data_IF_275558817466
#
_entry.id   IF_275558817466
#
_cell.length_a   1.000
_cell.length_b   1.000
_cell.length_c   1.000
_cell.angle_alpha   90.00
_cell.angle_beta   90.00
_cell.angle_gamma   90.00
#
_symmetry.space_group_name_H-M   'P 1'
#
loop_
_entity.id
_entity.type
_entity.pdbx_description
1 polymer ?
#
# COMPACT_ATOMS: atom_id res chain seq x y z
N UNK A 1 -0.69 17.32 43.65
CA UNK A 1 -1.30 18.21 42.95
C UNK A 1 -0.05 19.20 42.37
N UNK A 2 0.06 19.01 41.15
CA UNK A 2 -0.20 18.70 39.53
C UNK A 2 1.26 19.07 38.91
N UNK A 3 2.50 17.50 38.75
CA UNK A 3 3.45 17.81 38.33
C UNK A 3 3.24 17.43 36.84
N UNK A 4 3.02 19.07 36.18
CA UNK A 4 2.92 18.89 34.46
C UNK A 4 4.29 18.56 34.43
N UNK A 5 4.25 17.21 33.84
CA UNK A 5 5.44 16.24 33.18
C UNK A 5 5.10 17.14 31.72
N UNK A 6 6.02 17.90 31.36
CA UNK A 6 5.71 18.64 29.75
C UNK A 6 6.65 17.21 28.53
N UNK A 7 5.96 16.62 28.25
CA UNK A 7 6.23 15.47 27.58
C UNK A 7 6.53 16.37 26.05
N UNK A 8 7.76 15.99 26.30
CA UNK A 8 8.49 16.49 24.64
C UNK A 8 8.05 15.91 23.41
N UNK A 9 7.20 16.64 22.62
CA UNK A 9 6.77 15.56 21.82
C UNK A 9 7.65 15.95 20.25
N UNK A 10 8.54 15.13 20.22
CA UNK A 10 9.74 15.70 19.12
C UNK A 10 8.77 14.85 17.61
N UNK A 11 8.05 15.85 17.12
CA UNK A 11 7.66 15.12 15.68
C UNK A 11 8.99 15.56 14.68
N UNK A 12 9.80 13.90 14.35
CA UNK A 12 10.40 14.46 13.13
C UNK A 12 10.14 13.82 11.78
N UNK A 13 9.74 14.87 10.93
CA UNK A 13 9.21 14.70 9.82
C UNK A 13 10.47 14.58 9.25
N UNK A 14 10.19 12.91 8.85
CA UNK A 14 11.42 12.83 7.82
C UNK A 14 10.97 12.53 6.43
N UNK A 15 11.45 13.55 5.72
CA UNK A 15 10.86 13.52 3.99
C UNK A 15 11.92 13.11 3.20
N UNK A 16 11.23 11.71 3.16
CA UNK A 16 11.86 10.52 2.33
C UNK A 16 12.02 11.02 1.20
N UNK A 17 12.77 11.13 0.93
CA UNK A 17 13.29 11.54 -0.68
C UNK A 17 13.15 9.75 -1.12
N UNK A 18 11.85 9.81 -2.17
CA UNK A 18 11.78 8.31 -3.12
C UNK A 18 12.71 8.85 -4.27
N UNK A 19 13.60 7.94 -4.33
CA UNK A 19 14.50 8.31 -5.82
C UNK A 19 13.16 6.90 -6.37
N UNK A 20 12.97 7.76 -7.52
CA UNK A 20 12.25 6.80 -8.83
C UNK A 20 13.69 5.55 -8.91
N UNK A 21 13.07 4.55 -8.84
CA UNK A 21 13.52 2.86 -9.49
C UNK A 21 12.41 2.65 -10.02
N UNK A 22 12.76 2.08 -11.11
CA UNK A 22 11.98 1.67 -12.38
C UNK A 22 11.72 -0.06 -11.85
N UNK A 23 9.99 -0.09 -10.93
CA UNK A 23 10.09 -1.10 -10.38
C UNK A 23 9.51 -1.75 -11.18
N UNK A 24 10.63 -3.09 -11.53
CA UNK A 24 9.98 -4.28 -12.55
C UNK A 24 8.79 -4.65 -11.45
N UNK A 25 7.79 -4.80 -11.73
CA UNK A 25 6.40 -5.49 -11.39
C UNK A 25 6.23 -6.76 -10.93
N UNK A 26 5.98 -7.68 -10.10
CA UNK A 26 6.26 -9.05 -10.11
C UNK A 26 5.81 -9.94 -10.93
N UNK A 27 6.35 -11.01 -11.31
CA UNK A 27 6.06 -11.86 -12.07
C UNK A 27 4.70 -12.63 -11.56
N UNK A 28 4.28 -12.37 -10.59
CA UNK A 28 3.31 -13.06 -10.07
C UNK A 28 2.20 -12.29 -10.56
N UNK A 29 2.18 -10.84 -10.77
CA UNK A 29 0.79 -9.94 -10.92
C UNK A 29 -0.27 -10.68 -11.86
N UNK A 30 -1.43 -10.66 -11.70
CA UNK A 30 -2.47 -10.74 -12.60
C UNK A 30 -2.94 -10.19 -13.33
N UNK A 31 -2.93 -9.85 -14.56
CA UNK A 31 -2.74 -8.87 -15.53
C UNK A 31 -4.01 -9.68 -16.86
N UNK A 32 -4.11 -7.60 -17.34
CA UNK A 32 -5.03 -7.58 -18.41
C UNK A 32 -4.10 -8.29 -19.46
N UNK A 33 -5.05 -8.34 -20.72
CA UNK A 33 -3.93 -8.29 -21.86
C UNK A 33 -3.15 -7.07 -22.60
N UNK A 34 -3.82 -5.97 -22.06
CA UNK A 34 -3.11 -4.93 -22.12
C UNK A 34 -1.50 -4.32 -20.83
N UNK A 35 -1.32 -5.58 -20.24
CA UNK A 35 -0.35 -5.64 -18.94
C UNK A 35 -0.95 -4.93 -17.63
N UNK A 36 -2.19 -4.24 -18.29
CA UNK A 36 -2.58 -3.59 -16.58
C UNK A 36 -3.11 -4.87 -15.44
N UNK A 37 -2.55 -4.39 -14.07
CA UNK A 37 -2.67 -5.38 -13.22
C UNK A 37 -4.33 -5.40 -12.90
N UNK A 38 -4.80 -6.29 -12.39
CA UNK A 38 -5.92 -6.50 -12.29
C UNK A 38 -6.69 -5.73 -10.77
N UNK A 39 -5.84 -5.36 -9.76
CA UNK A 39 -5.91 -5.00 -8.41
C UNK A 39 -5.40 -3.42 -8.25
N UNK A 40 -5.35 -3.01 -9.74
CA UNK A 40 -5.22 -1.07 -9.45
C UNK A 40 -4.17 -0.63 -9.93
N UNK A 41 -3.65 0.20 -9.36
CA UNK A 41 -2.12 0.94 -10.24
C UNK A 41 -0.86 1.25 -9.45
N UNK A 42 0.05 1.57 -9.59
CA UNK A 42 1.33 1.59 -8.84
C UNK A 42 1.07 3.58 -8.70
N UNK A 43 1.31 4.13 -8.07
CA UNK A 43 1.49 5.11 -7.63
C UNK A 43 2.85 5.67 -6.97
N UNK A 44 2.78 6.97 -6.98
CA UNK A 44 3.69 7.97 -5.85
C UNK A 44 3.00 8.45 -5.02
N UNK A 45 3.44 8.19 -3.90
CA UNK A 45 2.66 8.72 -2.38
C UNK A 45 2.13 10.13 -2.27
N UNK A 46 1.11 9.82 -1.82
CA UNK A 46 0.25 11.19 -1.51
C UNK A 46 0.31 11.97 -0.53
N UNK A 47 -0.31 12.47 0.13
CA UNK A 47 -0.07 13.16 1.19
C UNK A 47 -0.99 12.65 2.59
N UNK A 48 -1.94 11.99 1.70
CA UNK A 48 -3.22 11.19 2.39
C UNK A 48 -3.21 9.76 2.08
N UNK A 49 -1.91 9.13 1.61
CA UNK A 49 -1.26 7.71 1.49
C UNK A 49 -1.45 7.50 2.97
N UNK A 50 -2.34 6.18 2.61
CA UNK A 50 -2.47 5.55 4.02
C UNK A 50 -0.96 4.85 4.42
N UNK A 51 0.42 4.75 5.62
CA UNK A 51 1.16 3.85 5.39
C UNK A 51 0.83 2.84 6.23
N UNK A 52 1.70 1.31 5.75
CA UNK A 52 1.66 0.25 5.81
C UNK A 52 2.98 -0.57 6.07
N UNK A 53 3.51 -1.27 7.42
CA UNK A 53 4.29 -1.90 7.79
C UNK A 53 3.92 -3.01 7.62
N UNK A 54 4.95 -4.11 6.65
CA UNK A 54 4.40 -5.05 6.49
C UNK A 54 4.78 -5.99 7.78
N UNK A 55 3.92 -7.55 8.04
CA UNK A 55 4.76 -7.81 9.12
C UNK A 55 3.93 -7.49 10.82
N UNK A 56 3.18 -6.40 10.29
CA UNK A 56 2.27 -5.88 12.00
C UNK A 56 1.11 -6.29 11.91
N UNK A 57 0.34 -7.21 11.07
CA UNK A 57 -0.65 -7.70 10.24
C UNK A 57 -1.11 -8.39 9.37
N UNK A 58 -1.63 -9.75 9.85
CA UNK A 58 -2.14 -10.36 8.57
C UNK A 58 -2.85 -10.11 7.74
N UNK A 59 -3.73 -9.33 7.57
CA UNK A 59 -4.92 -8.92 7.03
C UNK A 59 -4.78 -7.69 7.09
N UNK A 60 -5.65 -6.71 6.28
CA UNK A 60 -6.32 -5.25 6.55
C UNK A 60 -7.53 -4.88 5.37
N UNK A 61 -8.22 -4.01 5.62
CA UNK A 61 -9.20 -3.49 4.91
C UNK A 61 -9.16 -1.97 4.37
N UNK A 62 -9.66 -1.77 3.12
CA UNK A 62 -9.26 -0.74 1.94
C UNK A 62 -10.52 -0.08 1.19
N UNK A 63 -11.26 1.38 1.53
CA UNK A 63 -11.85 1.44 0.79
C UNK A 63 -11.53 1.38 -1.10
N UNK A 64 -11.94 1.55 -1.80
CA UNK A 64 -12.05 1.33 -3.05
C UNK A 64 -11.15 2.77 -3.46
N UNK A 65 -10.35 2.97 -4.45
CA UNK A 65 -9.75 4.33 -4.41
C UNK A 65 -8.35 4.49 -3.91
N UNK A 66 -8.43 3.59 -2.32
CA UNK A 66 -7.39 4.18 -1.85
C UNK A 66 -6.37 4.17 -2.07
N UNK A 67 -5.45 4.90 -1.71
CA UNK A 67 -3.74 4.80 -1.93
C UNK A 67 -3.09 4.85 -0.38
N UNK A 68 -2.17 3.56 -0.61
CA UNK A 68 -1.63 2.89 0.65
C UNK A 68 -0.18 2.35 0.26
N UNK A 69 0.98 3.07 1.08
CA UNK A 69 2.22 2.86 1.02
C UNK A 69 2.27 1.80 1.72
N UNK A 70 3.10 0.65 1.42
CA UNK A 70 3.49 -0.43 1.83
C UNK A 70 5.52 -0.25 2.24
N UNK A 71 5.67 -0.58 3.57
CA UNK A 71 7.17 -0.51 3.69
C UNK A 71 7.78 -1.82 4.35
N UNK A 72 8.76 -2.47 4.42
CA UNK A 72 9.47 -3.38 5.18
C UNK A 72 10.69 -3.04 4.58
N UNK A 73 11.68 -3.05 5.93
CA UNK A 73 13.41 -3.52 5.68
C UNK A 73 13.73 -2.20 4.78
N UNK A 74 13.35 -1.15 5.11
CA UNK A 74 13.81 0.58 4.63
C UNK A 74 13.43 0.85 2.93
N UNK A 75 12.55 -0.01 2.22
CA UNK A 75 12.24 -0.06 0.70
C UNK A 75 10.54 -0.16 0.99
N UNK A 76 9.78 0.96 0.02
CA UNK A 76 8.46 1.04 -0.09
C UNK A 76 8.34 0.81 -1.55
N UNK A 77 6.96 0.67 -1.43
CA UNK A 77 6.58 1.23 -2.63
C UNK A 77 4.63 1.69 -2.02
N UNK A 78 4.27 2.14 -3.23
CA UNK A 78 2.63 3.06 -3.12
C UNK A 78 1.80 2.23 -4.71
N UNK A 79 0.34 2.15 -3.63
CA UNK A 79 -0.13 1.32 -4.71
C UNK A 79 -1.82 1.85 -4.81
N UNK A 80 -2.52 2.32 -5.03
CA UNK A 80 -3.95 2.85 -5.67
C UNK A 80 -5.04 1.60 -5.63
N UNK A 81 -5.39 1.01 -4.35
CA UNK A 81 -6.51 0.14 -5.18
C UNK A 81 -8.02 0.23 -6.07
N UNK A 82 -7.53 0.27 -7.23
CA UNK A 82 -8.52 0.96 -8.23
C UNK A 82 -8.81 -0.35 -9.37
N UNK A 83 -8.49 -1.50 -8.91
CA UNK A 83 -8.86 -2.60 -9.86
C UNK A 83 -10.44 -2.74 -10.13
N UNK A 84 -10.69 -4.58 -10.33
CA UNK A 84 -11.77 -4.99 -10.38
C UNK A 84 -11.92 -5.40 -8.84
N UNK A 85 -13.19 -5.59 -8.48
CA UNK A 85 -14.03 -5.25 -7.21
C UNK A 85 -14.04 -6.83 -7.01
N UNK A 86 -14.48 -6.80 -5.83
CA UNK A 86 -14.78 -8.16 -4.80
C UNK A 86 -13.65 -9.23 -4.28
N UNK A 87 -12.69 -8.93 -4.98
CA UNK A 87 -11.70 -9.64 -4.60
C UNK A 87 -10.89 -9.27 -3.74
N UNK A 88 -10.01 -10.34 -2.73
CA UNK A 88 -8.48 -9.71 -1.84
C UNK A 88 -7.60 -10.07 -2.25
N UNK A 89 -6.24 -9.56 -2.18
CA UNK A 89 -5.71 -8.72 -2.89
C UNK A 89 -4.88 -9.13 -1.70
N UNK A 90 -3.74 -10.21 -2.39
CA UNK A 90 -2.65 -11.05 -1.50
C UNK A 90 -1.30 -10.25 -1.83
N UNK A 91 -0.68 -9.21 -0.90
CA UNK A 91 0.70 -8.08 -1.07
C UNK A 91 1.20 -8.69 -2.47
N UNK A 92 1.80 -10.36 -2.69
CA UNK A 92 2.98 -10.40 -3.58
C UNK A 92 1.98 -10.19 -5.13
N UNK A 93 0.66 -10.02 -5.10
CA UNK A 93 0.72 -9.31 -6.85
C UNK A 93 0.37 -8.24 -6.83
N UNK A 94 0.75 -7.30 -5.98
CA UNK A 94 1.43 -5.83 -6.61
C UNK A 94 2.64 -5.25 -5.83
N UNK A 95 3.14 -5.89 -5.02
CA UNK A 95 4.29 -5.94 -4.62
C UNK A 95 5.35 -6.11 -6.13
N UNK A 96 6.32 -5.23 -6.15
CA UNK A 96 7.39 -4.84 -6.58
C UNK A 96 7.96 -6.06 -7.03
N UNK A 97 8.97 -7.08 -8.18
CA UNK A 97 9.51 -7.80 -8.24
C UNK A 97 10.86 -7.82 -7.04
N UNK A 98 11.12 -8.78 -6.33
CA UNK A 98 12.31 -8.36 -5.12
C UNK A 98 11.84 -7.98 -4.14
N UNK A 99 10.65 -7.26 -3.76
CA UNK A 99 10.27 -6.61 -2.65
C UNK A 99 10.62 -7.81 -1.53
N UNK A 100 10.68 -7.59 -0.55
CA UNK A 100 10.70 -7.78 1.06
C UNK A 100 9.49 -8.06 1.26
N UNK A 101 8.48 -9.16 0.71
CA UNK A 101 7.41 -9.18 1.24
C UNK A 101 6.90 -9.87 2.65
N UNK A 102 5.76 -10.13 3.28
CA UNK A 102 5.31 -10.42 4.51
C UNK A 102 3.79 -11.09 3.79
N UNK A 103 3.26 -12.18 4.37
CA UNK A 103 1.77 -12.78 4.12
C UNK A 103 1.19 -11.27 4.68
N UNK A 104 0.34 -10.92 4.26
CA UNK A 104 -0.58 -9.99 4.21
C UNK A 104 -1.69 -10.06 3.09
N UNK A 105 -3.05 -10.15 3.31
CA UNK A 105 -4.09 -10.27 2.63
C UNK A 105 -5.25 -8.66 2.77
N UNK A 106 -5.09 -8.17 1.41
CA UNK A 106 -6.04 -6.71 2.04
C UNK A 106 -7.42 -7.21 1.13
N UNK A 107 -8.46 -6.55 1.79
CA UNK A 107 -9.59 -6.88 1.04
C UNK A 107 -10.13 -5.60 1.04
N UNK A 108 -10.84 -4.86 -0.09
CA UNK A 108 -10.65 -4.09 -0.72
C UNK A 108 -12.80 -3.89 -1.08
N UNK A 109 -13.13 -3.06 -0.68
CA UNK A 109 -14.22 -1.94 -0.26
C UNK A 109 -14.45 -2.43 -1.99
N UNK A 110 -16.32 -2.97 -2.14
CA UNK A 110 -16.79 -2.89 -3.55
C UNK A 110 -16.22 -0.99 -4.17
N UNK A 111 -16.51 -0.97 -5.25
CA UNK A 111 -16.73 0.50 -6.57
C UNK A 111 -17.73 0.59 -6.02
N UNK A 112 -18.13 1.89 -5.74
CA UNK A 112 -18.99 2.51 -5.32
C UNK A 112 -19.91 3.01 -6.99
N UNK A 113 -19.76 2.86 -7.67
CA UNK A 113 -20.02 2.77 -8.96
C UNK A 113 -20.68 1.61 -9.50
N UNK A 114 -19.88 0.54 -9.12
CA UNK A 114 -19.92 -1.08 -9.98
C UNK A 114 -21.61 -1.58 -9.14
N UNK A 115 -22.70 -1.18 -9.63
CA UNK A 115 -23.50 -1.58 -9.25
C UNK A 115 -24.28 -2.94 -9.71
N UNK A 116 -23.56 -3.93 -9.55
CA UNK A 116 -23.15 -5.59 -9.84
C UNK A 116 -24.48 -5.74 -10.81
#
# INVERSE_FOLDING_TARGET
DLEVSMRTTSTLRAALLATLAAATFSTHADTFRNGESFYGTPTVATTYARQVTLGSRATMNVDYDSVVTFTNEGRSFTWQFNGLDHRPVDITKIAPAGFPTKPLIIYVAPDPFNRG
#
